data_IF_193625737137
#
_entry.id   IF_193625737137
#
_cell.length_a   1.000
_cell.length_b   1.000
_cell.length_c   1.000
_cell.angle_alpha   90.00
_cell.angle_beta   90.00
_cell.angle_gamma   90.00
#
_symmetry.space_group_name_H-M   'P 1'
#
loop_
_entity.id
_entity.type
_entity.pdbx_description
1 polymer ?
#
# COMPACT_ATOMS: atom_id res chain seq x y z
N UNK A 1 19.24 -23.15 -4.32
CA UNK A 1 17.70 -22.58 -4.01
C UNK A 1 17.55 -21.54 -3.82
N UNK A 2 16.76 -20.72 -5.03
CA UNK A 2 16.16 -19.50 -5.20
C UNK A 2 15.29 -18.87 -4.76
N UNK A 3 14.94 -17.70 -3.81
CA UNK A 3 13.77 -17.22 -3.78
C UNK A 3 13.23 -17.66 -2.16
N UNK A 4 13.49 -17.55 -1.58
CA UNK A 4 12.63 -17.17 -0.25
C UNK A 4 12.57 -15.48 -0.24
N UNK A 5 11.53 -14.85 0.27
CA UNK A 5 11.40 -13.69 0.59
C UNK A 5 11.46 -13.79 1.63
N UNK A 6 12.11 -12.48 2.91
CA UNK A 6 12.20 -12.40 3.90
C UNK A 6 10.62 -11.56 4.24
N UNK A 7 10.42 -11.93 5.67
CA UNK A 7 9.27 -11.55 6.31
C UNK A 7 9.18 -10.39 7.75
N UNK A 8 8.01 -9.51 7.51
CA UNK A 8 8.40 -8.42 8.64
C UNK A 8 7.33 -9.28 10.03
N UNK A 9 8.07 -9.17 10.83
CA UNK A 9 7.20 -10.34 12.29
C UNK A 9 6.91 -9.06 13.47
N UNK A 10 5.65 -8.83 13.31
CA UNK A 10 5.06 -7.40 14.21
C UNK A 10 4.15 -8.44 15.50
N UNK A 11 4.36 -7.79 16.48
CA UNK A 11 3.78 -8.41 17.74
C UNK A 11 2.36 -7.39 18.10
N UNK A 12 0.90 -7.91 18.94
CA UNK A 12 0.15 -7.37 18.84
C UNK A 12 -0.45 -7.03 20.71
N UNK A 13 -0.52 -6.07 20.88
CA UNK A 13 -0.76 -5.64 22.13
C UNK A 13 -1.69 -5.06 22.49
N UNK A 14 -2.95 -5.94 23.00
CA UNK A 14 -4.19 -5.88 23.65
C UNK A 14 -4.07 -5.01 25.10
N UNK A 15 -3.74 -3.80 24.85
CA UNK A 15 -4.47 -2.33 25.89
C UNK A 15 -5.16 -1.42 25.22
N UNK A 16 -5.83 -0.84 25.73
CA UNK A 16 -6.60 0.43 25.74
C UNK A 16 -5.89 1.73 24.96
N UNK A 17 -4.69 1.54 25.63
CA UNK A 17 -3.96 2.54 24.60
C UNK A 17 -3.16 2.12 23.21
N UNK A 18 -3.43 0.91 23.27
CA UNK A 18 -3.14 1.05 21.29
C UNK A 18 -4.39 0.46 20.63
N UNK A 19 -5.82 0.45 21.16
CA UNK A 19 -6.61 1.17 20.53
C UNK A 19 -7.40 1.40 19.82
N UNK A 20 -7.46 1.65 18.13
CA UNK A 20 -7.00 3.24 17.30
C UNK A 20 -9.05 3.10 17.09
N UNK A 21 -9.60 1.45 16.82
CA UNK A 21 -10.85 2.02 16.55
C UNK A 21 -11.37 0.03 15.96
N UNK A 22 -12.27 0.04 15.53
CA UNK A 22 -13.05 -0.92 15.00
C UNK A 22 -13.08 -1.01 13.64
N UNK A 23 -12.86 -2.70 13.28
CA UNK A 23 -12.89 -3.22 12.00
C UNK A 23 -14.28 -3.81 11.85
N UNK A 24 -14.95 -3.35 11.04
CA UNK A 24 -16.32 -3.29 10.53
C UNK A 24 -16.41 -4.47 9.59
N UNK A 25 -15.45 -4.96 8.36
CA UNK A 25 -15.66 -5.38 7.24
C UNK A 25 -14.02 -5.55 6.69
N UNK A 26 -13.72 -6.88 6.48
CA UNK A 26 -12.52 -7.59 5.67
C UNK A 26 -13.02 -8.04 3.99
N UNK A 27 -12.56 -7.55 2.92
CA UNK A 27 -12.96 -7.61 2.12
C UNK A 27 -11.96 -7.70 0.77
N UNK A 28 -12.13 -8.12 -0.30
CA UNK A 28 -10.94 -8.66 -1.07
C UNK A 28 -10.19 -7.44 -1.83
N UNK A 29 -10.86 -5.87 -1.26
CA UNK A 29 -10.34 -4.84 -1.61
C UNK A 29 -10.11 -3.66 -0.27
N UNK A 30 -9.33 -4.63 0.77
CA UNK A 30 -8.83 -4.20 1.73
C UNK A 30 -9.84 -4.46 3.12
N UNK A 31 -9.16 -3.92 4.28
CA UNK A 31 -9.60 -3.90 6.08
C UNK A 31 -10.53 -2.76 5.87
N UNK A 32 -11.37 -2.64 6.23
CA UNK A 32 -12.21 -1.30 6.49
C UNK A 32 -13.15 -1.29 7.64
N UNK A 33 -13.13 0.18 8.43
CA UNK A 33 -13.54 0.09 9.51
C UNK A 33 -13.74 1.55 10.36
N UNK A 34 -13.70 1.74 11.23
CA UNK A 34 -14.21 3.10 12.07
C UNK A 34 -12.95 3.43 13.12
N UNK A 35 -12.71 4.29 12.75
CA UNK A 35 -11.18 4.97 13.79
C UNK A 35 -11.74 6.06 15.22
N UNK A 36 -11.96 5.13 16.22
CA UNK A 36 -12.75 6.24 17.24
C UNK A 36 -11.55 6.66 18.60
N UNK A 37 -10.73 6.28 18.09
CA UNK A 37 -9.12 6.78 18.94
C UNK A 37 -8.15 7.60 18.15
N UNK A 38 -8.27 7.96 17.53
CA UNK A 38 -7.32 9.16 16.80
C UNK A 38 -6.09 9.96 17.68
N UNK A 39 -4.88 9.58 17.53
CA UNK A 39 -4.12 10.07 18.49
C UNK A 39 -3.74 11.66 17.95
N UNK A 40 -3.52 12.53 18.83
CA UNK A 40 -3.07 13.98 18.24
C UNK A 40 -2.09 13.79 17.59
N UNK A 41 -0.93 12.69 17.42
CA UNK A 41 -0.10 12.98 16.55
C UNK A 41 -0.19 12.43 15.28
N UNK A 42 -1.31 11.63 14.87
CA UNK A 42 -2.08 10.90 13.99
C UNK A 42 -2.93 12.19 13.20
N UNK A 43 -3.65 13.20 14.16
CA UNK A 43 -4.25 14.27 13.96
C UNK A 43 -3.93 15.11 13.33
N UNK A 44 -2.67 15.65 14.03
CA UNK A 44 -1.40 16.88 13.55
C UNK A 44 -0.78 16.52 11.95
N UNK A 45 -1.27 14.85 11.44
CA UNK A 45 -0.40 14.83 10.06
C UNK A 45 -1.16 15.46 9.02
N UNK A 46 -0.53 15.65 7.95
CA UNK A 46 -1.22 16.87 6.68
C UNK A 46 -2.06 15.69 5.77
N UNK A 47 -3.32 15.61 5.81
CA UNK A 47 -4.13 14.56 4.33
C UNK A 47 -3.25 14.70 3.50
N UNK A 48 -3.22 13.82 2.47
CA UNK A 48 -2.84 13.74 0.98
C UNK A 48 -4.15 13.50 -0.09
N UNK A 49 -3.63 14.23 -0.65
CA UNK A 49 -5.49 13.97 -1.67
C UNK A 49 -5.22 12.87 -2.66
N UNK A 50 -5.92 12.11 -2.70
CA UNK A 50 -6.55 10.97 -3.32
C UNK A 50 -6.62 11.18 -4.66
N UNK A 51 -5.30 10.33 -5.76
CA UNK A 51 -5.83 10.80 -7.12
C UNK A 51 -6.90 9.49 -7.80
N UNK A 52 -7.46 9.79 -8.41
CA UNK A 52 -8.81 9.35 -9.31
C UNK A 52 -7.67 8.17 -10.37
N UNK A 53 -8.57 7.63 -10.61
CA UNK A 53 -8.00 6.72 -12.00
C UNK A 53 -7.45 7.18 -13.20
N UNK A 54 -8.49 7.83 -13.61
CA UNK A 54 -8.15 9.13 -15.14
C UNK A 54 -6.93 9.94 -14.65
N UNK A 55 -6.72 10.00 -13.50
CA UNK A 55 -4.90 11.06 -13.14
C UNK A 55 -3.96 9.97 -13.14
N UNK A 56 -3.42 8.85 -13.07
CA UNK A 56 -2.83 8.20 -12.95
C UNK A 56 -2.12 7.77 -14.35
N UNK A 57 -0.91 8.06 -14.20
CA UNK A 57 0.23 7.31 -15.21
C UNK A 57 0.99 6.50 -15.05
N UNK A 58 1.18 5.55 -16.26
CA UNK A 58 2.22 5.03 -16.35
C UNK A 58 3.33 5.92 -16.03
N UNK A 59 4.81 5.64 -15.41
CA UNK A 59 6.15 6.41 -15.10
C UNK A 59 6.29 6.42 -13.59
N UNK A 60 7.09 7.25 -13.14
CA UNK A 60 7.63 7.86 -11.69
C UNK A 60 6.27 7.52 -10.72
N UNK A 61 6.83 6.90 -9.68
CA UNK A 61 5.63 7.54 -8.59
C UNK A 61 6.53 6.85 -7.10
N UNK A 62 6.21 7.13 -5.95
CA UNK A 62 6.73 6.37 -4.45
C UNK A 62 5.54 5.04 -4.14
N UNK A 63 6.58 4.35 -3.38
CA UNK A 63 5.84 3.76 -2.24
C UNK A 63 6.27 3.88 -0.87
N UNK A 64 5.46 4.46 0.39
CA UNK A 64 5.76 4.43 1.31
C UNK A 64 5.71 3.65 2.27
N UNK A 65 6.88 2.84 2.96
CA UNK A 65 6.69 2.19 3.87
C UNK A 65 7.94 1.30 5.02
N UNK A 66 7.68 0.89 5.79
CA UNK A 66 8.03 0.42 6.87
C UNK A 66 8.99 -0.81 6.87
N UNK A 67 10.41 -0.52 6.72
CA UNK A 67 11.72 -1.80 6.33
C UNK A 67 12.65 -1.91 7.35
N UNK A 68 12.82 -0.87 8.23
CA UNK A 68 14.22 -1.33 9.00
C UNK A 68 13.46 -0.61 10.53
N UNK A 69 12.29 -0.28 10.79
CA UNK A 69 11.71 0.26 11.72
C UNK A 69 11.09 1.92 11.67
N UNK A 70 11.70 2.39 10.27
CA UNK A 70 11.47 4.14 9.72
C UNK A 70 10.98 3.66 8.66
N UNK A 71 9.53 4.55 8.87
CA UNK A 71 8.69 4.77 7.40
C UNK A 71 9.07 5.59 6.54
N UNK A 72 10.00 4.95 5.46
CA UNK A 72 10.52 5.71 4.35
C UNK A 72 9.82 5.67 2.68
N UNK A 73 10.32 6.71 1.68
CA UNK A 73 9.64 6.62 0.73
C UNK A 73 10.65 6.06 -0.18
N UNK A 74 10.43 5.05 -0.60
CA UNK A 74 11.04 4.39 -2.18
C UNK A 74 10.60 4.61 -3.46
N UNK A 75 11.62 5.06 -4.42
CA UNK A 75 11.19 5.32 -5.91
C UNK A 75 10.87 4.39 -6.64
N UNK A 76 9.28 3.97 -7.35
CA UNK A 76 8.99 3.03 -7.80
C UNK A 76 8.62 3.44 -9.26
N UNK A 77 8.37 2.27 -10.20
CA UNK A 77 7.58 3.28 -11.88
C UNK A 77 6.32 2.55 -11.91
N UNK A 78 5.47 2.72 -12.02
CA UNK A 78 3.78 1.95 -12.38
C UNK A 78 4.26 2.40 -13.94
N UNK A 79 4.34 0.23 -14.83
CA UNK A 79 4.78 0.25 -15.64
C UNK A 79 2.98 0.23 -16.43
N UNK A 80 2.40 -0.05 -15.66
CA UNK A 80 0.64 -0.73 -16.48
C UNK A 80 -0.28 -0.04 -15.59
N UNK A 81 -1.42 0.05 -16.11
CA UNK A 81 -2.31 0.59 -15.31
C UNK A 81 -3.36 -0.19 -15.84
N UNK A 82 -4.57 -1.20 -15.48
CA UNK A 82 -5.53 -1.48 -16.30
C UNK A 82 -6.89 -1.57 -15.17
N UNK A 83 -7.59 -0.21 -15.86
CA UNK A 83 -9.12 0.13 -15.46
C UNK A 83 -10.07 -0.77 -15.16
N UNK A 84 -10.10 -1.91 -16.18
CA UNK A 84 -11.23 -2.88 -16.06
C UNK A 84 -11.06 -4.12 -15.49
N UNK A 85 -9.55 -4.47 -14.92
CA UNK A 85 -9.06 -5.44 -14.24
C UNK A 85 -10.66 -6.20 -13.39
N UNK A 86 -10.87 -7.38 -13.66
CA UNK A 86 -11.59 -8.23 -13.16
C UNK A 86 -11.53 -8.66 -11.32
N UNK A 87 -9.55 -8.20 -11.27
CA UNK A 87 -8.97 -8.79 -10.12
C UNK A 87 -8.50 -7.16 -9.47
N UNK A 88 -9.27 -6.57 -8.82
CA UNK A 88 -9.46 -5.73 -8.47
C UNK A 88 -7.88 -5.00 -7.72
N UNK A 89 -7.17 -6.21 -7.09
CA UNK A 89 -5.71 -6.17 -6.43
C UNK A 89 -4.80 -6.13 -8.00
N UNK A 90 -4.95 -6.40 -8.63
CA UNK A 90 -3.85 -6.51 -9.69
C UNK A 90 -4.08 -5.51 -11.13
N UNK A 91 -4.60 -4.37 -10.35
CA UNK A 91 -4.97 -3.01 -11.22
C UNK A 91 -3.87 -2.47 -11.76
N UNK A 92 -2.89 -2.33 -11.23
CA UNK A 92 -1.82 -1.43 -11.51
C UNK A 92 -0.15 -2.61 -11.29
N UNK A 93 0.08 -2.23 -12.76
CA UNK A 93 2.01 -3.30 -12.38
C UNK A 93 2.47 -2.15 -11.83
N UNK A 94 3.37 -2.34 -10.68
CA UNK A 94 4.28 -1.69 -10.25
C UNK A 94 5.71 -2.28 -10.37
N UNK A 95 6.95 -1.31 -10.54
CA UNK A 95 8.39 -2.05 -10.62
C UNK A 95 9.31 -1.61 -9.26
N UNK A 96 9.80 -2.22 -8.24
CA UNK A 96 10.64 -1.52 -7.34
C UNK A 96 12.32 -0.97 -8.16
N UNK A 97 12.07 0.52 -8.56
CA UNK A 97 13.86 1.38 -8.77
C UNK A 97 14.61 1.49 -7.88
N UNK A 98 14.20 2.03 -6.83
CA UNK A 98 15.47 2.48 -6.39
C UNK A 98 16.00 1.31 -5.21
N UNK A 99 17.08 1.92 -5.24
CA UNK A 99 18.51 0.78 -4.82
C UNK A 99 18.57 0.45 -3.54
N UNK A 100 18.29 1.30 -2.90
CA UNK A 100 18.32 1.05 -1.21
C UNK A 100 17.48 0.13 -0.80
N UNK A 101 16.32 0.27 -1.88
CA UNK A 101 15.22 -0.61 -1.71
C UNK A 101 15.28 -2.18 -1.65
N UNK A 102 16.33 -2.07 -3.08
CA UNK A 102 16.43 -3.52 -3.91
C UNK A 102 17.40 -4.29 -2.92
N UNK A 103 18.69 -3.39 -2.85
CA UNK A 103 19.56 -3.52 -1.87
C UNK A 103 19.36 -4.52 -0.23
N UNK A 104 18.32 -3.99 0.21
CA UNK A 104 18.26 -4.33 1.70
C UNK A 104 16.96 -5.62 1.27
N UNK A 105 16.09 -5.53 0.46
CA UNK A 105 14.98 -6.68 0.39
C UNK A 105 15.22 -7.04 -0.46
N UNK A 106 16.19 -7.14 -1.33
CA UNK A 106 15.74 -7.71 -3.02
C UNK A 106 14.59 -7.49 -3.91
N UNK A 107 13.38 -6.64 -3.32
CA UNK A 107 12.14 -5.94 -3.77
C UNK A 107 11.10 -6.16 -2.92
N UNK A 108 10.00 -6.45 -3.66
CA UNK A 108 9.18 -6.52 -2.60
C UNK A 108 8.89 -7.60 -1.90
N UNK A 109 8.52 -7.57 -0.14
CA UNK A 109 8.35 -8.62 0.50
C UNK A 109 7.38 -8.83 1.39
N UNK A 110 6.87 -9.94 2.23
CA UNK A 110 5.88 -9.51 2.83
C UNK A 110 6.08 -8.88 3.98
N UNK A 111 4.61 -8.01 4.28
CA UNK A 111 4.69 -6.96 4.63
C UNK A 111 4.64 -5.96 4.17
N UNK A 112 4.83 -5.64 3.15
CA UNK A 112 4.98 -4.29 2.45
C UNK A 112 3.21 -4.04 1.54
N UNK A 113 2.40 -5.46 2.01
CA UNK A 113 1.20 -5.34 1.54
C UNK A 113 0.51 -4.12 1.86
N UNK A 114 -0.27 -3.05 1.59
CA UNK A 114 -1.23 -2.12 1.78
C UNK A 114 -0.75 -0.90 1.85
N UNK A 115 0.86 -0.65 1.60
CA UNK A 115 2.07 0.57 1.55
C UNK A 115 1.50 1.32 0.37
N UNK A 116 1.10 2.70 1.10
CA UNK A 116 0.82 3.83 0.43
C UNK A 116 1.48 3.77 -1.23
N UNK A 117 0.89 3.94 -2.41
CA UNK A 117 1.88 4.39 -3.44
C UNK A 117 1.11 5.89 -4.23
N UNK A 118 2.06 6.80 -3.87
CA UNK A 118 2.41 8.46 -3.98
C UNK A 118 2.21 8.27 -5.56
N UNK A 119 1.96 9.41 -6.57
CA UNK A 119 1.99 9.77 -7.34
C UNK A 119 1.77 11.19 -7.82
N UNK A 120 2.60 12.05 -8.07
CA UNK A 120 2.47 13.45 -8.14
C UNK A 120 1.72 14.28 -7.02
N UNK A 121 1.85 13.85 -5.43
CA UNK A 121 1.54 14.44 -4.24
C UNK A 121 0.32 13.30 -3.85
N UNK A 122 -0.49 12.87 -5.11
CA UNK A 122 -1.81 11.99 -4.81
C UNK A 122 -1.74 10.54 -4.00
N UNK A 123 -2.42 10.00 -3.39
CA UNK A 123 -2.46 8.61 -2.90
C UNK A 123 -3.58 7.88 -3.82
N UNK A 124 -2.75 7.08 -4.90
CA UNK A 124 -3.17 6.82 -5.85
C UNK A 124 -3.76 5.40 -5.71
N UNK A 125 -3.18 4.68 -4.60
CA UNK A 125 -3.51 3.25 -4.31
C UNK A 125 -2.31 2.77 -3.32
N UNK A 126 -2.50 1.23 -3.10
CA UNK A 126 -1.41 0.55 -2.34
C UNK A 126 -1.00 -0.42 -2.87
N UNK A 127 -0.06 -1.41 -2.83
CA UNK A 127 0.51 -2.05 -2.94
C UNK A 127 -0.02 -3.81 -2.32
N UNK A 128 -0.35 -4.58 -3.42
CA UNK A 128 -1.10 -5.54 -3.02
C UNK A 128 -0.57 -7.04 -2.73
N UNK A 129 0.08 -7.56 -4.20
CA UNK A 129 1.31 -8.55 -4.34
C UNK A 129 1.97 -8.79 -4.90
N UNK A 130 3.61 -8.95 -4.53
CA UNK A 130 4.43 -9.31 -5.27
C UNK A 130 4.49 -10.54 -6.48
N UNK A 131 5.05 -10.02 -7.70
CA UNK A 131 5.42 -11.12 -8.56
C UNK A 131 6.35 -12.46 -8.06
N UNK A 132 5.90 -13.48 -8.53
CA UNK A 132 6.42 -14.72 -7.74
C UNK A 132 7.57 -15.34 -8.62
N UNK A 133 7.81 -14.79 -9.53
CA UNK A 133 8.83 -14.92 -10.43
C UNK A 133 9.98 -13.70 -10.54
N UNK A 134 9.40 -12.36 -10.28
CA UNK A 134 10.03 -11.07 -10.17
C UNK A 134 10.00 -10.74 -9.05
N UNK A 135 10.36 -10.56 -7.74
CA UNK A 135 10.30 -9.80 -6.43
C UNK A 135 10.44 -8.25 -6.74
N UNK A 136 10.94 -7.91 -7.75
CA UNK A 136 11.14 -6.45 -7.87
C UNK A 136 9.74 -5.99 -8.53
N UNK A 137 8.83 -6.88 -8.93
CA UNK A 137 7.94 -6.29 -9.51
C UNK A 137 6.62 -6.39 -8.45
N UNK A 138 5.44 -5.77 -8.78
CA UNK A 138 4.15 -6.20 -7.76
C UNK A 138 2.86 -5.63 -8.32
N UNK A 139 1.81 -6.16 -7.68
CA UNK A 139 0.38 -5.51 -8.01
C UNK A 139 -0.32 -4.48 -6.91
N UNK A 140 -0.63 -3.22 -7.46
CA UNK A 140 -1.22 -2.75 -6.82
C UNK A 140 -3.16 -2.36 -7.31
N UNK A 141 -3.85 -1.84 -6.09
CA UNK A 141 -5.11 -1.58 -5.84
C UNK A 141 -5.21 0.04 -6.35
N UNK A 142 -5.99 0.46 -6.90
CA UNK A 142 -6.44 1.67 -6.80
C UNK A 142 -7.21 2.69 -5.58
N UNK A 143 -6.85 3.60 -5.17
CA UNK A 143 -6.95 4.12 -3.89
C UNK A 143 -8.76 4.62 -4.05
N UNK A 144 -8.96 4.78 -5.30
CA UNK A 144 -10.41 5.00 -5.88
C UNK A 144 -11.13 4.41 -5.55
N UNK A 145 -10.95 2.64 -5.60
CA UNK A 145 -11.65 1.55 -5.45
C UNK A 145 -11.33 1.14 -4.06
N UNK A 146 -10.93 1.52 -3.08
CA UNK A 146 -10.86 1.53 -1.82
C UNK A 146 -12.07 2.30 -1.30
N UNK A 147 -12.04 3.66 -1.54
CA UNK A 147 -12.86 4.58 -1.58
C UNK A 147 -14.63 4.44 -1.51
N UNK A 148 -14.26 4.11 -3.22
CA UNK A 148 -15.87 3.30 -3.29
C UNK A 148 -16.28 2.29 -2.59
N UNK A 149 -15.62 1.12 -2.12
CA UNK A 149 -15.86 0.01 -1.01
C UNK A 149 -16.21 0.76 -0.22
N UNK A 150 -15.17 1.92 0.79
CA UNK A 150 -15.46 2.09 2.02
C UNK A 150 -17.14 2.72 2.51
N UNK A 151 -17.14 3.65 1.19
CA UNK A 151 -18.45 4.33 1.05
C UNK A 151 -19.73 3.56 0.71
N UNK A 152 -19.89 2.24 0.40
CA UNK A 152 -20.77 0.64 0.08
C UNK A 152 -20.92 0.89 1.47
N UNK A 153 -20.33 0.95 2.36
CA UNK A 153 -20.41 0.49 3.83
C UNK A 153 -21.34 1.34 4.69
N UNK A 154 -21.62 2.69 4.59
CA UNK A 154 -22.58 4.03 5.16
C UNK A 154 -23.36 3.35 4.90
#
# INVERSE_FOLDING_TARGET
KKGTPGELVGMIFYTSDYYFGEIEKNTQAGIFGKLENVSDELAAQEAVPVGYKQEIRTGKAQIRCNIDGEIKSYDIEIEDINVNSKDKNKSMLIHVTDQALLDQTGGIVQGMSGSPIIQNGKLVGAVTHVLVNDPTRGYGIFAETMLEEAERME
#
